data_IF_022111369632
#
_entry.id   IF_022111369632
#
_cell.length_a   1.000
_cell.length_b   1.000
_cell.length_c   1.000
_cell.angle_alpha   90.00
_cell.angle_beta   90.00
_cell.angle_gamma   90.00
#
_symmetry.space_group_name_H-M   'P 1'
#
loop_
_entity.id
_entity.type
_entity.pdbx_description
1 polymer ?
#
# COMPACT_ATOMS: atom_id res chain seq x y z
N UNK A 1 8.25 8.13 10.47
CA UNK A 1 7.97 8.70 8.94
C UNK A 1 8.57 8.02 8.23
N UNK A 2 7.41 7.38 7.15
CA UNK A 2 7.80 6.57 6.10
C UNK A 2 8.32 7.19 5.29
N UNK A 3 9.38 6.05 4.94
CA UNK A 3 10.28 7.06 4.41
C UNK A 3 10.37 6.12 2.20
N UNK A 4 10.05 4.63 2.25
CA UNK A 4 10.22 4.16 1.73
C UNK A 4 9.16 3.48 1.60
N UNK A 5 8.40 2.83 0.06
CA UNK A 5 7.42 1.95 0.23
C UNK A 5 7.97 0.74 -1.25
N UNK A 6 7.79 -0.18 -0.77
CA UNK A 6 8.06 -1.14 -1.85
C UNK A 6 6.78 -2.23 -2.25
N UNK A 7 6.09 -2.56 -3.42
CA UNK A 7 5.12 -3.48 -3.50
C UNK A 7 5.42 -4.14 -4.65
N UNK A 8 5.31 -5.37 -4.59
CA UNK A 8 5.59 -6.45 -6.11
C UNK A 8 4.54 -7.50 -5.48
N UNK A 9 4.03 -7.72 -6.83
CA UNK A 9 2.78 -8.77 -6.97
C UNK A 9 1.39 -8.80 -6.01
N UNK A 10 1.55 -7.26 -5.94
CA UNK A 10 0.04 -7.33 -5.47
C UNK A 10 -0.80 -6.40 -6.08
N UNK A 11 -2.16 -6.48 -6.66
CA UNK A 11 -3.34 -6.81 -7.41
C UNK A 11 -2.50 -5.95 -8.32
N UNK A 12 -2.65 -4.63 -8.83
CA UNK A 12 -2.05 -4.20 -10.10
C UNK A 12 -0.64 -3.33 -9.90
N UNK A 13 0.30 -3.95 -8.44
CA UNK A 13 1.19 -2.96 -8.56
C UNK A 13 2.49 -4.16 -8.39
N UNK A 14 3.39 -4.23 -9.77
CA UNK A 14 4.30 -5.16 -9.58
C UNK A 14 5.57 -4.52 -9.99
N UNK A 15 6.37 -4.75 -9.11
CA UNK A 15 8.24 -4.08 -8.79
C UNK A 15 7.47 -2.69 -8.46
N UNK A 16 6.34 -2.11 -8.00
CA UNK A 16 6.45 -0.61 -7.66
C UNK A 16 7.05 -0.44 -5.98
N UNK A 17 8.07 0.99 -6.30
CA UNK A 17 8.30 1.64 -5.51
C UNK A 17 7.93 2.93 -5.89
N UNK A 18 8.04 3.76 -4.50
CA UNK A 18 7.42 4.86 -4.07
C UNK A 18 8.48 5.30 -2.72
N UNK A 19 9.04 6.64 -3.17
CA UNK A 19 9.62 7.34 -1.98
C UNK A 19 8.90 8.19 -1.46
N UNK A 20 8.96 8.21 -0.04
CA UNK A 20 7.86 9.14 0.61
C UNK A 20 8.42 10.27 1.25
N UNK A 21 7.82 11.63 0.83
CA UNK A 21 8.24 13.20 1.68
C UNK A 21 7.08 13.23 2.53
N UNK A 22 7.69 14.24 3.12
CA UNK A 22 6.52 15.21 3.83
C UNK A 22 5.21 15.16 3.58
N UNK A 23 5.22 15.65 2.41
CA UNK A 23 3.97 15.62 1.61
C UNK A 23 3.88 15.18 0.04
N UNK A 24 3.56 13.86 -0.29
CA UNK A 24 3.02 13.53 -1.44
C UNK A 24 1.34 13.51 -2.02
N UNK A 25 1.97 13.75 -3.44
CA UNK A 25 0.26 13.68 -4.19
C UNK A 25 0.27 12.64 -4.99
N UNK A 26 -1.11 11.61 -4.90
CA UNK A 26 -1.24 10.55 -6.24
C UNK A 26 -1.92 11.09 -7.37
N UNK A 27 -1.19 11.48 -8.31
CA UNK A 27 -2.14 11.46 -9.61
C UNK A 27 -2.19 10.52 -10.14
N UNK A 28 -3.19 10.60 -11.21
CA UNK A 28 -3.30 9.38 -12.40
C UNK A 28 -4.69 9.14 -12.72
N UNK A 29 -4.50 8.31 -13.72
CA UNK A 29 -6.00 7.83 -14.48
C UNK A 29 -7.00 6.67 -13.33
N UNK A 30 -8.02 6.11 -13.02
CA UNK A 30 -8.37 5.25 -12.50
C UNK A 30 -8.21 4.18 -12.90
N UNK A 31 -7.75 3.31 -12.43
CA UNK A 31 -7.36 1.86 -12.25
C UNK A 31 -5.65 1.82 -12.23
N UNK A 32 -5.07 3.30 -12.42
CA UNK A 32 -3.70 3.32 -11.99
C UNK A 32 -2.98 2.78 -10.84
N UNK A 33 -3.57 2.09 -9.65
CA UNK A 33 -3.42 1.90 -8.80
C UNK A 33 -3.21 2.50 -7.31
N UNK A 34 -3.41 3.90 -7.53
CA UNK A 34 -3.48 4.84 -6.66
C UNK A 34 -3.98 4.20 -5.42
N UNK A 35 -5.34 4.17 -5.31
CA UNK A 35 -6.05 3.51 -4.01
C UNK A 35 -5.52 2.22 -3.63
N UNK A 36 -5.11 1.09 -4.52
CA UNK A 36 -3.95 0.12 -4.04
C UNK A 36 -2.92 0.14 -3.23
N UNK A 37 -2.24 1.38 -3.36
CA UNK A 37 -1.13 1.95 -2.52
C UNK A 37 -1.46 2.15 -0.98
N UNK A 38 -3.02 2.68 -1.15
CA UNK A 38 -3.66 3.25 0.59
C UNK A 38 -4.04 1.14 0.93
N UNK A 39 -4.61 0.69 0.20
CA UNK A 39 -4.85 -0.60 0.74
C UNK A 39 -3.70 -1.45 0.81
N UNK A 40 -2.81 -1.59 0.40
CA UNK A 40 -1.86 -2.15 0.93
C UNK A 40 -1.23 -1.45 2.46
N UNK A 41 -1.19 -0.32 2.28
CA UNK A 41 -0.50 0.24 3.42
C UNK A 41 -1.39 0.22 4.93
N UNK A 42 -2.89 -0.14 4.10
CA UNK A 42 -3.74 0.07 5.56
C UNK A 42 -4.05 -1.43 5.89
N UNK A 43 -3.75 -2.41 5.11
CA UNK A 43 -3.39 -4.12 4.90
C UNK A 43 -2.40 -4.14 6.51
N UNK A 44 -1.31 -3.70 5.74
CA UNK A 44 -0.04 -3.34 6.94
C UNK A 44 0.20 -2.97 8.43
N UNK A 45 -0.51 -2.08 8.21
CA UNK A 45 -1.23 -1.21 9.40
C UNK A 45 -1.98 -2.35 10.45
N UNK A 46 -3.38 -2.76 9.56
CA UNK A 46 -4.25 -3.65 10.56
C UNK A 46 -3.56 -4.92 11.01
N UNK A 47 -2.85 -4.85 10.55
CA UNK A 47 -1.50 -6.59 10.68
C UNK A 47 -0.55 -6.09 12.05
N UNK A 48 0.35 -5.02 11.97
CA UNK A 48 1.00 -4.57 13.11
C UNK A 48 -0.11 -4.03 13.82
N UNK A 49 -0.67 -3.67 13.87
CA UNK A 49 -1.68 -3.55 15.01
C UNK A 49 -2.11 -4.42 15.68
N UNK A 50 -2.40 -5.69 15.21
CA UNK A 50 -2.81 -6.48 15.98
C UNK A 50 -4.41 -6.59 15.60
N UNK A 51 -5.07 -5.91 15.01
CA UNK A 51 -6.38 -5.63 14.69
C UNK A 51 -7.28 -7.39 14.02
N UNK A 52 -6.40 -8.04 13.38
CA UNK A 52 -6.36 -9.11 12.75
C UNK A 52 -5.44 -10.09 12.48
N UNK A 53 -6.08 -11.15 11.97
CA UNK A 53 -4.75 -12.16 11.91
C UNK A 53 -4.88 -12.40 10.22
N UNK A 54 -3.42 -12.73 9.48
CA UNK A 54 -2.68 -12.52 8.35
C UNK A 54 -4.43 -13.01 7.42
N UNK A 55 -4.38 -14.27 7.98
CA UNK A 55 -6.11 -14.81 6.71
C UNK A 55 -7.05 -13.95 6.98
N UNK A 56 -7.57 -13.22 7.47
CA UNK A 56 -8.26 -11.92 7.93
C UNK A 56 -8.28 -10.70 6.78
N UNK A 57 -7.06 -10.48 6.71
CA UNK A 57 -6.25 -9.28 5.81
C UNK A 57 -6.32 -9.44 4.58
N UNK A 58 -5.83 -10.86 4.50
CA UNK A 58 -5.09 -10.82 2.83
C UNK A 58 -6.06 -12.50 2.45
N UNK A 59 -7.31 -11.25 2.60
CA UNK A 59 -7.84 -12.62 1.38
C UNK A 59 -7.89 -12.36 -0.01
#
# INVERSE_FOLDING_TARGET
MLKRVYIDNFRCLVNFELDVDAINLFLGYNGSGKSTVFEALHKIQAFVSGDSKVEGIFK
#
